data_IF_042368439079
#
_entry.id   IF_042368439079
#
_cell.length_a   1.000
_cell.length_b   1.000
_cell.length_c   1.000
_cell.angle_alpha   90.00
_cell.angle_beta   90.00
_cell.angle_gamma   90.00
#
_symmetry.space_group_name_H-M   'P 1'
#
loop_
_entity.id
_entity.type
_entity.pdbx_description
1 polymer ?
#
# COMPACT_ATOMS: atom_id res chain seq x y z
N UNK A 1 77.04 -58.53 34.28
CA UNK A 1 76.17 -58.78 32.84
C UNK A 1 74.94 -58.59 33.46
N UNK A 2 74.19 -57.65 32.32
CA UNK A 2 72.49 -58.10 32.00
C UNK A 2 71.72 -57.70 33.33
N UNK A 3 70.42 -56.87 33.25
CA UNK A 3 69.88 -55.70 32.07
C UNK A 3 68.48 -55.70 32.95
N UNK A 4 69.22 -54.24 32.84
CA UNK A 4 67.60 -53.26 33.17
C UNK A 4 66.62 -53.70 32.38
N UNK A 5 65.32 -53.85 32.50
CA UNK A 5 64.05 -53.81 31.95
C UNK A 5 62.61 -54.06 33.22
N UNK A 6 62.37 -52.06 33.11
CA UNK A 6 60.99 -51.32 32.52
C UNK A 6 59.64 -52.41 33.36
N UNK A 7 58.97 -51.12 33.79
CA UNK A 7 57.11 -51.65 34.45
C UNK A 7 56.83 -50.51 34.84
N UNK A 8 56.74 -49.95 34.31
CA UNK A 8 55.99 -48.52 35.37
C UNK A 8 54.40 -49.05 34.73
N UNK A 9 53.40 -49.93 35.58
CA UNK A 9 52.60 -50.22 35.71
C UNK A 9 51.20 -48.98 36.02
N UNK A 10 51.76 -47.94 35.49
CA UNK A 10 50.27 -46.86 35.33
C UNK A 10 49.11 -47.77 35.04
N UNK A 11 48.10 -47.28 36.47
CA UNK A 11 47.27 -47.43 36.55
C UNK A 11 45.96 -46.76 35.67
N UNK A 12 46.05 -47.09 34.28
CA UNK A 12 45.08 -46.74 33.35
C UNK A 12 44.02 -47.85 33.66
N UNK A 13 43.18 -47.29 34.36
CA UNK A 13 41.97 -47.99 34.40
C UNK A 13 41.29 -48.61 33.21
N UNK A 14 41.51 -49.85 32.85
CA UNK A 14 40.91 -50.20 31.43
C UNK A 14 39.40 -50.15 31.64
N UNK A 15 38.84 -48.88 31.11
CA UNK A 15 37.27 -49.03 31.04
C UNK A 15 36.99 -49.93 29.72
N UNK A 16 36.11 -50.85 30.74
CA UNK A 16 35.98 -52.56 29.62
C UNK A 16 35.58 -52.13 28.40
N UNK A 17 36.51 -52.27 27.46
CA UNK A 17 36.10 -52.26 25.64
C UNK A 17 34.25 -51.98 25.28
N UNK A 18 33.05 -52.58 26.21
CA UNK A 18 32.10 -53.19 26.05
C UNK A 18 31.18 -51.80 26.25
N UNK A 19 31.82 -51.14 27.31
CA UNK A 19 31.30 -49.86 28.11
C UNK A 19 31.37 -47.87 27.03
N UNK A 20 32.88 -48.60 26.67
CA UNK A 20 32.92 -47.54 25.59
C UNK A 20 31.95 -47.59 24.17
N UNK A 21 31.81 -48.60 23.52
CA UNK A 21 30.53 -48.89 22.43
C UNK A 21 29.48 -48.64 22.92
N UNK A 22 29.04 -48.79 23.88
CA UNK A 22 27.84 -48.43 24.36
C UNK A 22 27.34 -46.77 24.42
N UNK A 23 28.88 -46.13 25.14
CA UNK A 23 28.45 -44.79 25.41
C UNK A 23 28.83 -44.10 23.74
N UNK A 24 29.46 -44.45 22.96
CA UNK A 24 30.13 -43.92 21.73
C UNK A 24 28.23 -44.15 20.72
N UNK A 25 27.46 -44.99 21.17
CA UNK A 25 26.72 -45.55 20.35
C UNK A 25 25.22 -44.66 20.98
N UNK A 26 25.26 -44.24 22.15
CA UNK A 26 24.25 -43.55 22.92
C UNK A 26 24.36 -41.88 22.52
N UNK A 27 25.64 -41.69 22.31
CA UNK A 27 26.47 -39.85 22.19
C UNK A 27 26.31 -39.80 20.46
N UNK A 28 26.18 -40.78 19.71
CA UNK A 28 25.90 -40.85 18.47
C UNK A 28 23.95 -40.38 18.16
N UNK A 29 23.24 -41.08 19.01
CA UNK A 29 22.03 -41.19 18.67
C UNK A 29 21.60 -39.99 18.95
N UNK A 30 21.98 -39.42 20.59
CA UNK A 30 21.34 -38.28 20.95
C UNK A 30 21.96 -36.85 20.38
N UNK A 31 23.02 -37.31 19.86
CA UNK A 31 23.23 -36.15 18.67
C UNK A 31 22.54 -36.07 17.42
N UNK A 32 22.33 -37.10 17.01
CA UNK A 32 22.22 -37.20 15.76
C UNK A 32 20.16 -36.64 15.87
N UNK A 33 19.75 -36.97 16.78
CA UNK A 33 18.55 -36.63 17.38
C UNK A 33 18.14 -34.93 17.92
N UNK A 34 19.39 -34.68 18.22
CA UNK A 34 19.50 -33.07 18.64
C UNK A 34 19.29 -32.47 17.20
N UNK A 35 20.34 -32.50 16.50
CA UNK A 35 20.81 -32.28 15.38
C UNK A 35 19.46 -32.32 14.49
N UNK A 36 18.95 -32.93 14.23
CA UNK A 36 17.52 -33.17 13.23
C UNK A 36 16.81 -32.81 13.36
N UNK A 37 16.25 -32.76 15.59
CA UNK A 37 15.42 -31.95 15.77
C UNK A 37 15.54 -30.32 15.41
N UNK A 38 16.61 -30.01 15.51
CA UNK A 38 16.80 -28.47 15.89
C UNK A 38 16.63 -28.00 14.06
N UNK A 39 16.96 -28.72 13.51
CA UNK A 39 17.32 -28.56 11.61
C UNK A 39 15.69 -28.64 11.37
N UNK A 40 14.89 -29.81 11.37
CA UNK A 40 13.24 -29.61 11.40
C UNK A 40 12.91 -28.72 11.90
N UNK A 41 13.02 -27.96 13.40
CA UNK A 41 12.59 -26.77 13.84
C UNK A 41 12.70 -25.45 13.02
N UNK A 42 14.12 -25.28 12.26
CA UNK A 42 14.71 -24.06 11.39
C UNK A 42 13.96 -24.10 10.36
N UNK A 43 13.70 -25.90 9.40
CA UNK A 43 13.51 -25.71 8.34
C UNK A 43 11.60 -25.36 8.11
N UNK A 44 10.76 -25.85 9.41
CA UNK A 44 9.44 -25.43 9.64
C UNK A 44 9.35 -24.04 9.55
N UNK A 45 10.22 -23.21 10.48
CA UNK A 45 10.14 -22.24 10.42
C UNK A 45 10.26 -21.43 9.37
N UNK A 46 11.66 -21.48 8.52
CA UNK A 46 11.95 -20.60 7.61
C UNK A 46 11.01 -20.88 6.33
N UNK A 47 10.57 -22.48 6.07
CA UNK A 47 9.52 -22.43 5.52
C UNK A 47 8.59 -21.67 5.13
N UNK A 48 8.09 -21.24 6.48
CA UNK A 48 6.58 -20.97 6.27
C UNK A 48 6.97 -19.29 6.66
N UNK A 49 7.96 -19.02 6.84
CA UNK A 49 8.34 -17.48 6.42
C UNK A 49 8.09 -17.35 4.50
N UNK A 50 9.25 -18.26 4.20
CA UNK A 50 9.20 -18.03 2.60
C UNK A 50 7.97 -18.59 2.13
N UNK A 51 7.00 -18.87 2.29
CA UNK A 51 5.56 -19.15 2.09
C UNK A 51 4.82 -17.98 1.61
N UNK A 52 4.85 -17.68 3.18
CA UNK A 52 4.15 -16.28 3.40
C UNK A 52 4.65 -15.05 2.82
N UNK A 53 5.75 -14.73 2.47
CA UNK A 53 6.51 -13.89 1.68
C UNK A 53 6.35 -14.01 0.07
N UNK A 54 5.98 -15.37 -0.14
CA UNK A 54 5.75 -15.64 -1.24
C UNK A 54 4.66 -15.20 -1.76
N UNK A 55 2.89 -15.48 -0.56
CA UNK A 55 1.69 -15.23 -0.85
C UNK A 55 1.72 -13.57 -0.98
N UNK A 56 2.65 -13.27 -0.28
CA UNK A 56 2.54 -11.23 0.21
C UNK A 56 2.79 -10.40 -1.25
N UNK A 57 4.15 -11.32 -1.54
CA UNK A 57 4.49 -10.81 -3.02
C UNK A 57 3.73 -11.11 -4.06
N UNK A 58 2.83 -12.25 -4.21
CA UNK A 58 1.77 -12.23 -4.91
C UNK A 58 0.42 -11.12 -5.07
N UNK A 59 0.36 -11.56 -3.73
CA UNK A 59 -0.45 -10.37 -3.65
C UNK A 59 -0.74 -8.84 -3.93
N UNK A 60 0.46 -8.64 -3.33
CA UNK A 60 1.37 -7.55 -3.93
C UNK A 60 1.27 -6.59 -5.46
N UNK A 61 1.73 -7.94 -6.21
CA UNK A 61 2.12 -8.13 -7.50
C UNK A 61 -0.12 -7.64 -8.03
N UNK A 62 -0.38 -8.49 -7.65
CA UNK A 62 -1.68 -8.29 -7.92
C UNK A 62 -2.55 -6.85 -7.90
N UNK A 63 -2.65 -6.54 -6.57
CA UNK A 63 -2.84 -5.62 -6.16
C UNK A 63 -2.52 -4.06 -7.02
N UNK A 64 -0.77 -4.25 -6.91
CA UNK A 64 -0.30 -2.96 -8.08
C UNK A 64 -0.73 -3.31 -9.27
N UNK A 65 -0.90 -4.37 -10.35
CA UNK A 65 -1.46 -4.62 -11.34
C UNK A 65 -3.31 -4.09 -12.00
N UNK A 66 -3.63 -3.91 -10.92
CA UNK A 66 -5.12 -2.95 -10.86
C UNK A 66 -4.74 -1.58 -10.33
N UNK A 67 -3.91 -1.23 -9.59
CA UNK A 67 -4.15 0.13 -8.98
C UNK A 67 -2.83 1.16 -10.29
N UNK A 68 -2.49 0.36 -10.88
CA UNK A 68 -1.77 1.25 -11.90
C UNK A 68 -2.62 1.87 -13.01
N UNK A 69 -3.63 0.89 -13.64
CA UNK A 69 -4.57 1.39 -14.45
C UNK A 69 -5.48 2.41 -13.55
N UNK A 70 -5.70 2.02 -12.64
CA UNK A 70 -6.68 3.30 -12.39
C UNK A 70 -5.95 4.34 -11.87
N UNK A 71 -4.85 4.55 -11.45
CA UNK A 71 -4.22 5.83 -11.29
C UNK A 71 -4.08 6.52 -12.51
N UNK A 72 -4.10 5.45 -13.80
CA UNK A 72 -3.82 6.32 -15.66
C UNK A 72 -5.36 7.14 -15.91
N UNK A 73 -6.07 6.03 -15.39
CA UNK A 73 -7.55 6.52 -15.54
C UNK A 73 -8.00 7.48 -14.67
N UNK A 74 -7.82 8.28 -13.26
CA UNK A 74 -7.67 9.25 -12.43
C UNK A 74 -6.97 10.05 -13.48
N UNK A 75 -5.63 9.71 -13.98
CA UNK A 75 -4.98 10.98 -14.87
C UNK A 75 -6.05 11.70 -15.93
N UNK A 76 -6.63 10.64 -16.38
CA UNK A 76 -7.55 11.21 -17.94
C UNK A 76 -8.95 11.74 -17.59
N UNK A 77 -9.20 11.13 -16.19
CA UNK A 77 -10.33 12.65 -15.72
C UNK A 77 -9.89 13.95 -15.06
N UNK A 78 -8.86 13.93 -14.59
CA UNK A 78 -7.76 15.11 -14.48
C UNK A 78 -7.52 15.93 -15.86
N UNK A 79 -7.40 15.81 -16.79
CA UNK A 79 -6.89 15.95 -17.99
C UNK A 79 -8.33 16.79 -18.80
N UNK A 80 -9.05 15.92 -18.34
CA UNK A 80 -10.91 16.04 -19.24
C UNK A 80 -10.86 17.81 -18.90
N UNK A 81 -11.26 18.14 -20.35
CA UNK A 81 -11.75 19.80 -20.49
C UNK A 81 -13.37 19.30 -21.30
N UNK A 82 -13.80 18.32 -21.18
CA UNK A 82 -15.17 17.81 -22.04
C UNK A 82 -14.98 18.12 -23.31
N UNK A 83 -16.53 17.94 -24.29
CA UNK A 83 -17.51 18.64 -25.21
C UNK A 83 -18.55 19.20 -24.70
N UNK A 84 -18.88 20.04 -26.22
CA UNK A 84 -19.47 20.64 -26.15
C UNK A 84 -20.82 19.83 -26.98
N UNK A 85 -21.79 19.49 -26.55
CA UNK A 85 -22.85 18.78 -27.38
C UNK A 85 -23.86 19.93 -28.21
N UNK A 86 -24.40 19.54 -28.85
CA UNK A 86 -25.46 19.70 -30.12
C UNK A 86 -26.62 20.83 -29.21
N UNK A 87 -26.40 20.70 -27.85
CA UNK A 87 -27.21 21.81 -27.45
C UNK A 87 -26.07 22.71 -26.65
N UNK A 88 -24.87 22.72 -26.73
CA UNK A 88 -24.17 23.51 -26.31
C UNK A 88 -23.45 23.17 -24.97
N UNK A 89 -23.95 22.15 -24.59
CA UNK A 89 -23.54 22.45 -22.97
C UNK A 89 -22.30 21.02 -22.84
N UNK A 90 -21.58 21.47 -21.64
CA UNK A 90 -20.34 20.44 -21.74
C UNK A 90 -20.29 19.24 -20.92
N UNK A 91 -20.20 18.26 -21.42
CA UNK A 91 -20.58 17.02 -21.17
C UNK A 91 -18.88 16.25 -21.06
N UNK A 92 -18.42 15.77 -20.36
CA UNK A 92 -17.44 14.90 -19.98
C UNK A 92 -16.75 13.84 -21.07
N UNK A 93 -15.63 14.02 -21.45
CA UNK A 93 -15.33 13.07 -22.50
C UNK A 93 -14.68 11.74 -22.03
N UNK A 94 -14.37 11.81 -20.86
CA UNK A 94 -13.94 10.71 -20.02
C UNK A 94 -14.60 10.10 -19.45
N UNK A 95 -14.54 8.75 -19.30
CA UNK A 95 -15.39 7.73 -18.34
C UNK A 95 -14.68 7.51 -16.88
N UNK A 96 -15.19 7.75 -15.77
CA UNK A 96 -15.60 7.19 -14.15
C UNK A 96 -14.02 6.29 -14.17
N UNK A 97 -13.07 6.39 -13.33
CA UNK A 97 -12.39 5.54 -13.25
C UNK A 97 -12.98 4.28 -12.06
N UNK A 98 -13.18 2.63 -12.74
CA UNK A 98 -13.79 2.17 -11.22
C UNK A 98 -12.15 0.93 -10.73
N UNK A 99 -12.32 0.29 -9.57
CA UNK A 99 -11.40 -0.46 -9.51
C UNK A 99 -12.00 -1.91 -8.89
N UNK A 100 -11.71 -2.57 -8.92
CA UNK A 100 -11.93 -4.26 -9.02
C UNK A 100 -10.62 -4.62 -8.17
N UNK A 101 -10.70 -4.91 -6.72
CA UNK A 101 -9.68 -5.68 -6.00
C UNK A 101 -9.78 -7.01 -6.12
N UNK A 102 -8.51 -7.88 -6.43
CA UNK A 102 -8.45 -9.34 -6.66
C UNK A 102 -9.54 -9.92 -5.50
N UNK A 103 -9.95 -11.04 -6.12
CA UNK A 103 -10.53 -11.81 -5.06
C UNK A 103 -10.18 -13.07 -4.46
N UNK A 104 -8.87 -13.80 -4.96
CA UNK A 104 -8.41 -14.53 -5.34
C UNK A 104 -7.00 -14.80 -4.33
N UNK A 105 -6.88 -13.82 -3.48
CA UNK A 105 -5.36 -13.80 -2.94
C UNK A 105 -5.99 -13.67 -1.00
N UNK A 106 -4.78 -13.75 -0.72
CA UNK A 106 -5.19 -13.79 1.08
C UNK A 106 -4.53 -12.51 1.44
N UNK A 107 -5.25 -11.87 1.85
CA UNK A 107 -5.02 -10.75 2.54
C UNK A 107 -4.22 -10.71 3.79
N UNK A 108 -4.37 -11.77 4.65
CA UNK A 108 -3.48 -11.56 5.81
C UNK A 108 -1.97 -12.14 5.65
N UNK A 109 -1.73 -11.99 4.69
CA UNK A 109 -0.35 -12.65 4.03
C UNK A 109 0.25 -10.76 4.05
N UNK A 110 -0.04 -9.80 3.62
CA UNK A 110 0.43 -8.47 3.84
C UNK A 110 0.48 -7.58 5.15
N UNK A 111 1.39 -6.67 5.04
CA UNK A 111 1.19 -5.66 6.26
C UNK A 111 -0.29 -5.12 6.34
N UNK A 112 -0.75 -5.06 7.91
CA UNK A 112 -1.94 -4.57 8.33
C UNK A 112 -2.35 -3.82 7.73
N UNK A 113 -1.57 -2.54 8.10
CA UNK A 113 -1.97 -1.07 7.37
C UNK A 113 -1.92 -1.03 5.86
N UNK A 114 -1.25 -1.72 5.41
CA UNK A 114 -1.23 -1.96 3.78
C UNK A 114 -2.58 -2.77 3.22
N UNK A 115 -2.84 -3.62 3.89
CA UNK A 115 -4.01 -4.45 3.73
C UNK A 115 -5.06 -3.16 4.02
N UNK A 116 -5.15 -2.78 5.14
CA UNK A 116 -5.86 -1.91 5.60
C UNK A 116 -6.61 -0.81 4.55
N UNK A 117 -5.05 0.29 3.87
CA UNK A 117 -5.19 1.25 3.36
C UNK A 117 -5.69 0.78 1.51
N UNK A 118 -5.45 -0.20 1.15
CA UNK A 118 -6.20 -1.09 0.02
C UNK A 118 -7.59 -1.58 -0.12
N UNK A 119 -7.96 -1.64 1.57
CA UNK A 119 -9.32 -2.37 1.26
C UNK A 119 -9.74 -1.31 1.41
N UNK A 120 -9.41 -0.19 2.09
CA UNK A 120 -10.50 1.62 2.17
C UNK A 120 -10.82 1.40 0.70
N UNK A 121 -9.88 1.91 -0.17
CA UNK A 121 -10.07 2.46 -1.41
C UNK A 121 -11.01 2.77 -2.28
N UNK A 122 -12.06 1.44 -2.20
CA UNK A 122 -13.23 1.21 -2.80
C UNK A 122 -14.13 2.25 -2.07
N UNK A 123 -13.94 1.95 -0.63
CA UNK A 123 -15.00 3.01 0.21
C UNK A 123 -14.79 4.33 0.43
N UNK A 124 -13.83 4.74 -0.24
CA UNK A 124 -13.39 6.26 -0.32
C UNK A 124 -13.95 6.51 -2.42
N UNK A 125 -13.38 5.77 -3.21
CA UNK A 125 -14.17 5.71 -4.03
C UNK A 125 -15.64 6.17 -4.06
N UNK A 126 -16.55 5.25 -3.79
CA UNK A 126 -18.04 5.32 -2.97
C UNK A 126 -18.13 6.81 -2.70
N UNK A 127 -17.17 7.68 -1.64
CA UNK A 127 -17.37 8.62 -1.09
C UNK A 127 -17.35 9.76 -1.84
N UNK A 128 -16.45 9.79 -2.84
CA UNK A 128 -15.85 10.34 -4.08
C UNK A 128 -17.05 10.55 -4.76
N UNK A 129 -17.68 9.70 -5.37
CA UNK A 129 -19.02 9.95 -6.58
C UNK A 129 -20.06 10.03 -6.09
N UNK A 130 -20.35 10.00 -4.48
CA UNK A 130 -21.18 10.83 -3.51
C UNK A 130 -21.33 12.24 -3.57
N UNK A 131 -19.80 12.78 -3.13
CA UNK A 131 -20.07 13.91 -3.53
C UNK A 131 -19.83 14.40 -4.33
N UNK A 132 -19.31 13.97 -6.16
CA UNK A 132 -19.69 14.52 -7.34
C UNK A 132 -20.81 14.42 -7.67
N UNK A 133 -21.67 13.70 -7.32
CA UNK A 133 -23.40 13.52 -7.23
C UNK A 133 -23.80 14.94 -6.78
N UNK A 134 -23.45 14.81 -5.57
CA UNK A 134 -23.94 16.12 -4.92
C UNK A 134 -23.75 17.23 -4.94
N UNK A 135 -22.67 17.58 -6.08
CA UNK A 135 -22.35 18.85 -6.82
C UNK A 135 -23.12 19.12 -7.53
N UNK A 136 -23.22 17.84 -8.38
CA UNK A 136 -24.10 17.96 -9.97
C UNK A 136 -25.34 18.07 -9.77
N UNK A 137 -26.17 17.68 -8.50
CA UNK A 137 -27.27 18.12 -8.14
C UNK A 137 -27.86 19.89 -7.94
N UNK A 138 -26.83 19.75 -6.41
CA UNK A 138 -26.91 21.23 -5.92
C UNK A 138 -26.29 22.65 -5.76
N UNK A 139 -25.01 22.44 -6.96
CA UNK A 139 -24.28 23.26 -7.04
C UNK A 139 -24.42 23.89 -8.68
N UNK A 140 -23.99 22.39 -9.40
CA UNK A 140 -23.37 22.41 -10.75
C UNK A 140 -24.92 23.50 -11.53
N UNK A 141 -24.38 23.81 -12.54
CA UNK A 141 -25.55 24.36 -13.37
C UNK A 141 -25.02 24.83 -14.65
N UNK A 142 -25.95 24.36 -16.25
CA UNK A 142 -25.57 24.67 -17.59
C UNK A 142 -25.33 26.30 -17.84
N UNK A 143 -24.76 26.39 -19.03
CA UNK A 143 -23.61 25.59 -19.84
C UNK A 143 -22.60 24.62 -19.07
N UNK A 144 -21.71 24.88 -18.44
CA UNK A 144 -20.62 24.99 -18.36
C UNK A 144 -19.92 23.64 -17.42
N UNK A 145 -21.42 23.31 -16.24
CA UNK A 145 -20.76 22.90 -15.00
C UNK A 145 -20.04 23.02 -14.53
N UNK A 146 -19.38 23.89 -14.50
CA UNK A 146 -17.81 24.03 -13.95
C UNK A 146 -17.79 23.80 -12.93
N UNK A 147 -18.31 23.82 -11.76
CA UNK A 147 -18.71 23.32 -10.20
C UNK A 147 -18.27 22.15 -10.37
N UNK A 148 -19.27 21.21 -10.90
CA UNK A 148 -19.32 19.57 -11.24
C UNK A 148 -17.85 19.45 -11.59
N UNK A 149 -17.76 19.77 -12.61
CA UNK A 149 -15.89 19.77 -13.28
C UNK A 149 -14.80 19.85 -12.64
N UNK A 150 -14.63 20.34 -11.57
CA UNK A 150 -13.67 21.16 -10.05
C UNK A 150 -13.70 20.10 -9.57
N UNK A 151 -15.51 19.60 -8.87
CA UNK A 151 -14.99 18.47 -8.01
C UNK A 151 -14.40 17.35 -8.40
N UNK A 152 -15.10 17.33 -9.44
CA UNK A 152 -14.96 16.07 -10.52
C UNK A 152 -13.17 15.97 -10.48
N UNK A 153 -12.42 16.82 -10.81
CA UNK A 153 -10.72 16.75 -11.15
C UNK A 153 -10.22 16.42 -9.61
N UNK A 154 -10.84 17.42 -9.08
CA UNK A 154 -9.89 17.13 -7.26
C UNK A 154 -10.34 15.81 -6.85
N UNK A 155 -11.20 15.26 -6.46
CA UNK A 155 -11.59 13.84 -5.72
C UNK A 155 -11.11 12.94 -6.98
N UNK A 156 -10.49 12.87 -8.18
CA UNK A 156 -10.05 11.71 -8.68
C UNK A 156 -8.40 11.97 -8.68
N UNK A 157 -8.09 13.52 -8.68
CA UNK A 157 -6.49 13.89 -8.54
C UNK A 157 -6.46 13.06 -6.44
N UNK A 158 -6.92 12.87 -5.96
CA UNK A 158 -6.80 12.70 -4.20
C UNK A 158 -6.62 11.18 -4.43
N UNK A 159 -7.77 10.71 -5.45
CA UNK A 159 -8.19 9.42 -5.23
C UNK A 159 -6.86 8.59 -5.82
N UNK A 160 -6.31 9.30 -6.59
CA UNK A 160 -5.30 8.49 -7.77
C UNK A 160 -3.90 8.71 -7.45
N UNK A 161 -3.57 10.06 -6.37
CA UNK A 161 -2.66 9.94 -5.62
C UNK A 161 -2.67 9.12 -4.55
N UNK A 162 -3.55 8.65 -3.65
CA UNK A 162 -3.51 7.60 -2.57
C UNK A 162 -3.82 6.09 -3.55
N UNK A 163 -3.88 6.10 -4.28
CA UNK A 163 -3.31 4.77 -5.41
C UNK A 163 -2.04 4.37 -5.52
N UNK A 164 -1.62 5.62 -6.05
CA UNK A 164 0.01 5.80 -6.73
C UNK A 164 0.70 5.75 -5.27
N UNK A 165 0.53 5.98 -4.09
CA UNK A 165 1.08 6.09 -2.69
C UNK A 165 0.74 4.79 -2.45
N UNK A 166 -0.23 3.78 -2.22
CA UNK A 166 -0.31 2.31 -2.28
C UNK A 166 0.55 1.52 -3.22
N UNK A 167 0.36 1.94 -4.33
CA UNK A 167 1.15 1.06 -5.35
C UNK A 167 2.41 0.91 -5.08
N UNK A 168 3.44 2.41 -4.76
CA UNK A 168 4.62 2.69 -4.02
C UNK A 168 5.07 1.64 -3.11
N UNK A 169 4.27 1.96 -1.97
CA UNK A 169 4.38 1.43 -0.85
C UNK A 169 4.41 -0.18 -0.79
N UNK A 170 3.61 -0.85 -1.33
CA UNK A 170 3.68 -2.29 -1.93
C UNK A 170 4.70 -2.48 -2.32
N UNK A 171 5.57 -1.96 -3.46
CA UNK A 171 6.26 -2.55 -4.68
C UNK A 171 7.36 -2.00 -3.31
N UNK A 172 7.69 -1.02 -2.38
CA UNK A 172 9.04 -1.03 -1.79
C UNK A 172 8.66 -1.76 -0.36
N UNK A 173 7.86 -2.13 0.44
CA UNK A 173 7.53 -2.89 0.80
C UNK A 173 7.77 -4.80 0.71
N UNK A 174 7.77 -5.29 -0.57
CA UNK A 174 7.85 -6.48 -1.21
C UNK A 174 8.98 -6.42 -2.29
N UNK A 175 10.02 -5.90 -1.99
CA UNK A 175 10.74 -5.46 -3.65
C UNK A 175 10.60 -5.99 -4.53
N UNK A 176 9.41 -4.99 -4.88
CA UNK A 176 8.90 -5.39 -6.19
C UNK A 176 10.16 -4.03 -7.49
N UNK A 177 10.03 -4.54 -8.32
CA UNK A 177 10.30 -3.51 -9.34
C UNK A 177 9.38 -2.04 -9.27
N UNK A 178 10.10 -0.71 -9.04
CA UNK A 178 9.28 0.37 -9.29
C UNK A 178 8.58 0.73 -10.52
N UNK A 179 7.77 1.21 -11.23
CA UNK A 179 7.34 2.21 -12.61
C UNK A 179 8.39 2.93 -12.93
N UNK A 180 8.58 2.83 -14.29
CA UNK A 180 9.35 3.66 -15.07
C UNK A 180 8.59 4.90 -15.64
N UNK A 181 8.60 6.10 -14.84
CA UNK A 181 7.88 7.59 -14.70
C UNK A 181 8.92 8.25 -15.41
N UNK A 182 10.12 8.10 -15.99
CA UNK A 182 10.95 8.90 -16.69
C UNK A 182 10.65 9.51 -17.89
N UNK A 183 9.42 8.68 -18.77
CA UNK A 183 8.74 9.82 -19.80
C UNK A 183 7.88 10.50 -18.99
N UNK A 184 6.79 10.06 -18.08
CA UNK A 184 5.70 11.09 -17.63
C UNK A 184 5.36 10.50 -16.23
N UNK A 185 5.32 11.13 -15.41
CA UNK A 185 5.00 10.78 -14.07
C UNK A 185 3.37 11.25 -13.97
N UNK A 186 2.57 10.18 -13.46
CA UNK A 186 1.51 10.39 -13.55
C UNK A 186 0.96 11.32 -11.82
N UNK A 187 1.90 11.54 -11.04
CA UNK A 187 1.85 12.35 -10.31
C UNK A 187 1.64 13.72 -9.87
N UNK A 188 2.59 14.30 -11.03
CA UNK A 188 3.00 15.44 -11.40
C UNK A 188 1.34 15.95 -11.77
N UNK A 189 0.65 15.30 -12.77
CA UNK A 189 -0.78 16.03 -13.16
C UNK A 189 -1.70 15.52 -12.12
N UNK A 190 -1.74 14.88 -11.09
CA UNK A 190 -2.82 14.48 -10.28
C UNK A 190 -2.39 15.61 -9.02
N UNK A 191 -1.29 16.18 -8.84
CA UNK A 191 -0.75 17.43 -7.79
C UNK A 191 -1.05 18.35 -7.96
N UNK A 192 -0.68 18.62 -9.88
CA UNK A 192 -1.14 20.00 -10.39
C UNK A 192 -2.48 19.95 -10.47
N UNK A 193 -3.54 19.23 -10.47
CA UNK A 193 -4.99 19.43 -10.53
C UNK A 193 -5.83 19.43 -8.81
N UNK A 194 -4.96 18.52 -7.71
CA UNK A 194 -4.84 18.66 -6.45
C UNK A 194 -4.83 19.71 -5.49
N UNK A 195 -3.61 20.39 -6.37
CA UNK A 195 -3.27 21.43 -5.76
C UNK A 195 -3.46 23.21 -5.96
N UNK A 196 -4.20 22.80 -7.09
CA UNK A 196 -4.92 24.10 -8.01
C UNK A 196 -6.08 24.42 -7.10
N UNK A 197 -7.36 23.29 -7.27
CA UNK A 197 -8.61 23.25 -6.54
C UNK A 197 -8.49 23.84 -5.22
N UNK A 198 -7.39 23.01 -4.25
CA UNK A 198 -7.17 23.18 -2.96
C UNK A 198 -6.88 24.44 -2.54
N UNK A 199 -6.04 25.51 -3.03
CA UNK A 199 -6.06 26.69 -2.88
C UNK A 199 -7.41 27.12 -3.31
N UNK A 200 -8.01 26.92 -4.25
CA UNK A 200 -9.13 28.03 -4.45
C UNK A 200 -10.21 27.72 -3.83
N UNK A 201 -10.32 26.56 -3.19
CA UNK A 201 -11.02 26.32 -1.81
C UNK A 201 -10.62 26.99 -0.85
N UNK A 202 -9.57 27.05 -0.23
CA UNK A 202 -8.42 27.82 0.89
C UNK A 202 -9.27 29.44 0.60
N UNK A 203 -8.91 30.04 -0.48
CA UNK A 203 -9.22 31.19 -0.84
C UNK A 203 -10.49 31.84 -1.02
N UNK A 204 -11.62 30.79 -1.38
CA UNK A 204 -12.99 31.04 -0.93
C UNK A 204 -13.29 30.74 0.11
N UNK A 205 -12.86 30.01 0.96
CA UNK A 205 -13.25 30.08 2.63
C UNK A 205 -12.90 31.06 2.97
N UNK A 206 -11.43 31.68 3.23
CA UNK A 206 -10.85 32.93 3.62
C UNK A 206 -11.74 34.10 3.07
N UNK A 207 -12.00 34.23 2.03
CA UNK A 207 -12.86 35.39 1.34
C UNK A 207 -14.54 35.01 1.99
N UNK A 208 -14.83 34.18 2.26
CA UNK A 208 -16.38 34.13 2.82
C UNK A 208 -16.44 34.68 4.34
N UNK A 209 -15.16 34.01 5.37
CA UNK A 209 -15.00 34.53 6.56
C UNK A 209 -14.79 36.25 6.85
N UNK A 210 -14.25 36.41 5.31
CA UNK A 210 -13.99 38.28 5.62
C UNK A 210 -15.06 38.74 5.20
N UNK A 211 -16.06 38.38 4.05
CA UNK A 211 -17.26 38.70 3.76
C UNK A 211 -18.48 39.22 5.28
N UNK A 212 -18.42 37.36 6.14
CA UNK A 212 -19.33 37.35 7.01
C UNK A 212 -18.56 38.22 8.25
N UNK A 213 -17.40 38.44 8.11
CA UNK A 213 -16.62 39.33 9.46
C UNK A 213 -17.22 40.81 8.84
N UNK A 214 -16.76 41.10 7.52
CA UNK A 214 -17.72 42.74 7.36
C UNK A 214 -18.92 42.89 7.12
N UNK A 215 -19.74 41.50 7.46
CA UNK A 215 -21.38 42.19 7.38
C UNK A 215 -21.91 41.99 9.25
N UNK A 216 -21.10 41.35 10.02
CA UNK A 216 -21.11 41.46 11.43
C UNK A 216 -20.71 42.91 12.00
N UNK A 217 -19.22 43.47 11.48
CA UNK A 217 -19.27 44.73 11.88
C UNK A 217 -19.86 45.80 11.28
N UNK A 218 -20.89 45.64 9.99
CA UNK A 218 -21.72 47.11 9.68
C UNK A 218 -23.23 46.59 10.78
N UNK A 219 -23.24 45.40 11.03
CA UNK A 219 -24.65 45.56 11.95
C UNK A 219 -24.54 45.73 13.28
N UNK A 220 -22.99 45.88 13.75
CA UNK A 220 -22.93 46.75 14.96
C UNK A 220 -22.83 47.99 14.83
N UNK A 221 -22.42 48.37 14.00
CA UNK A 221 -22.25 50.03 13.49
C UNK A 221 -23.45 50.39 13.51
N UNK A 222 -24.73 49.85 13.25
CA UNK A 222 -26.37 50.66 13.16
C UNK A 222 -26.65 50.38 13.81
N UNK A 223 -26.79 49.69 15.07
CA UNK A 223 -27.55 49.71 16.37
C UNK A 223 -27.35 50.51 17.31
N UNK A 224 -26.07 51.76 17.29
CA UNK A 224 -25.45 52.67 17.78
C UNK A 224 -26.22 53.85 17.80
#
# INVERSE_FOLDING_TARGET
MELWRDGTRGKVGLMTDWQTILLTALVTTVGTGLVTYLGYRLTVRRDSEVERLRHATFLAVRVSAVLDPFVMSCVEVVADRGYRDQQGELCPDSVPPTLELPQDVDWRSIDPLLMDRVLSLPNEIASAEKTISFVAEVQSGPPDHEEWFEERRFAWAGLGLLALDIARDLRDRYELPQRDYSRYDPRDALEAAFRKEDEMRMTGAENAKRIVKKFKAKKAGTTG
#
